data_IF_409098908118
#
_entry.id   IF_409098908118
#
_cell.length_a   1.000
_cell.length_b   1.000
_cell.length_c   1.000
_cell.angle_alpha   90.00
_cell.angle_beta   90.00
_cell.angle_gamma   90.00
#
_symmetry.space_group_name_H-M   'P 1'
#
loop_
_entity.id
_entity.type
_entity.pdbx_description
1 polymer ?
#
# COMPACT_ATOMS: atom_id res chain seq x y z
N UNK A 1 -0.88 11.10 -12.39
CA UNK A 1 -0.64 10.79 -11.15
C UNK A 1 0.48 9.75 -11.05
N UNK A 2 0.60 8.89 -12.37
CA UNK A 2 1.93 7.98 -12.83
C UNK A 2 3.01 8.58 -12.39
N UNK A 3 3.55 9.93 -13.57
CA UNK A 3 4.92 10.43 -13.18
C UNK A 3 5.08 10.78 -11.70
N UNK A 4 4.50 11.01 -10.78
CA UNK A 4 4.68 11.23 -9.96
C UNK A 4 5.22 10.05 -9.03
N UNK A 5 4.46 8.65 -8.99
CA UNK A 5 4.83 7.20 -8.26
C UNK A 5 6.07 7.00 -8.90
N UNK A 6 6.18 7.18 -10.47
CA UNK A 6 7.77 7.37 -10.82
C UNK A 6 8.85 7.71 -10.41
N UNK A 7 8.44 8.97 -10.15
CA UNK A 7 9.51 9.95 -9.43
C UNK A 7 10.04 9.37 -7.89
N UNK A 8 9.02 8.93 -7.55
CA UNK A 8 8.65 8.70 -5.93
C UNK A 8 9.60 7.50 -6.15
N UNK A 9 9.52 6.23 -6.59
CA UNK A 9 10.38 4.97 -6.57
C UNK A 9 11.42 5.45 -6.98
N UNK A 10 12.07 6.16 -8.10
CA UNK A 10 13.56 6.86 -8.36
C UNK A 10 14.28 7.29 -6.75
N UNK A 11 13.47 7.94 -6.16
CA UNK A 11 13.85 8.89 -4.64
C UNK A 11 14.16 8.20 -3.86
N UNK A 12 13.13 7.59 -3.20
CA UNK A 12 13.53 6.49 -2.51
C UNK A 12 13.43 4.87 -2.30
N UNK A 13 14.90 3.77 -1.74
CA UNK A 13 13.82 2.45 -1.78
C UNK A 13 12.80 1.67 -1.32
N UNK A 14 12.11 2.05 -0.37
CA UNK A 14 11.09 1.55 -0.08
C UNK A 14 9.68 2.31 0.91
N UNK A 15 8.97 2.61 0.10
CA UNK A 15 7.95 3.50 0.27
C UNK A 15 6.72 2.63 1.03
N UNK A 16 5.71 2.73 1.79
CA UNK A 16 4.53 2.33 2.09
C UNK A 16 3.13 4.04 2.54
N UNK A 17 2.24 3.43 1.93
CA UNK A 17 1.15 4.43 2.42
C UNK A 17 0.39 3.87 3.71
N UNK A 18 -0.02 4.91 4.77
CA UNK A 18 -0.70 4.31 6.16
C UNK A 18 -2.04 4.81 5.44
N UNK A 19 -3.62 4.20 4.83
CA UNK A 19 -4.66 5.12 5.05
C UNK A 19 -5.55 5.07 6.39
N UNK A 20 -6.13 5.61 6.62
CA UNK A 20 -7.00 6.42 7.88
C UNK A 20 -8.29 5.58 8.00
N UNK A 21 -8.61 4.83 6.51
CA UNK A 21 -9.99 3.93 6.18
C UNK A 21 -9.75 2.97 6.17
N UNK A 22 -10.48 1.89 6.86
CA UNK A 22 -10.32 0.60 7.06
C UNK A 22 -10.32 -0.05 5.80
N UNK A 23 -10.00 -1.24 5.46
CA UNK A 23 -9.52 -1.72 3.93
C UNK A 23 -10.75 -2.41 3.14
N UNK A 24 -11.53 -2.65 3.55
CA UNK A 24 -13.30 -3.04 3.44
C UNK A 24 -13.44 -1.96 2.69
N UNK A 25 -13.35 -1.00 3.34
CA UNK A 25 -13.70 0.17 2.84
C UNK A 25 -13.38 0.89 1.30
N UNK A 26 -12.30 0.66 0.92
CA UNK A 26 -11.41 0.68 -0.13
C UNK A 26 -11.71 0.29 -1.45
N UNK A 27 -12.76 -0.82 -1.92
CA UNK A 27 -13.27 -1.27 -2.78
C UNK A 27 -13.91 -0.60 -3.60
N UNK A 28 -13.85 -0.29 -5.08
CA UNK A 28 -14.37 0.59 -5.92
C UNK A 28 -15.00 2.09 -5.51
N UNK A 29 -12.95 2.39 -4.51
CA UNK A 29 -12.82 3.85 -4.78
C UNK A 29 -11.47 4.07 -5.23
N UNK A 30 -11.04 5.33 -4.92
CA UNK A 30 -9.45 5.74 -5.40
C UNK A 30 -8.44 5.28 -4.76
N UNK A 31 -8.90 5.25 -3.26
CA UNK A 31 -8.27 4.69 -2.53
C UNK A 31 -8.19 2.93 -2.55
N UNK A 32 -8.75 2.11 -3.57
CA UNK A 32 -8.48 0.73 -4.07
C UNK A 32 -8.29 0.70 -5.35
N UNK A 33 -8.11 2.23 -5.89
CA UNK A 33 -7.00 2.37 -7.32
C UNK A 33 -5.35 2.40 -6.58
N UNK A 34 -5.40 3.34 -5.74
CA UNK A 34 -4.45 4.13 -4.99
C UNK A 34 -3.66 2.13 -4.68
N UNK A 35 -4.11 1.52 -3.58
CA UNK A 35 -3.34 -0.08 -2.98
C UNK A 35 -3.14 -0.54 -4.31
N UNK A 36 -3.98 -1.12 -5.41
CA UNK A 36 -2.95 -1.22 -6.33
C UNK A 36 -1.59 -1.22 -7.23
N UNK A 37 -1.30 -0.10 -7.29
CA UNK A 37 -0.03 1.03 -7.37
C UNK A 37 1.14 0.92 -6.06
N UNK A 38 0.61 1.11 -5.13
CA UNK A 38 1.28 0.93 -3.29
C UNK A 38 0.83 0.18 -3.06
N UNK A 39 2.29 -0.05 -2.40
CA UNK A 39 2.04 -0.86 -0.48
C UNK A 39 1.32 0.19 0.52
N UNK A 40 0.18 -0.38 0.08
CA UNK A 40 -1.10 0.85 1.29
C UNK A 40 -1.35 -0.42 2.39
N UNK A 41 -1.61 0.19 3.51
CA UNK A 41 -2.33 -0.72 4.35
C UNK A 41 -3.06 0.32 5.46
N UNK A 42 -4.27 -0.48 6.12
CA UNK A 42 -5.11 0.17 6.93
C UNK A 42 -4.16 0.87 8.42
N UNK A 43 -4.50 2.19 9.06
CA UNK A 43 -4.48 3.04 9.94
C UNK A 43 -4.43 1.77 11.10
N UNK A 44 -4.02 0.89 11.61
CA UNK A 44 -4.40 -0.11 12.39
C UNK A 44 -2.62 -0.34 12.86
N UNK A 45 -2.35 -0.82 14.01
CA UNK A 45 -1.54 -1.75 15.03
C UNK A 45 -0.72 -2.75 13.78
N UNK A 46 -1.76 -3.62 13.36
CA UNK A 46 -1.12 -4.28 12.24
C UNK A 46 -0.75 -3.92 11.04
N UNK A 47 -1.64 -2.72 10.24
CA UNK A 47 -0.82 -2.06 9.21
C UNK A 47 0.08 -1.90 9.37
N UNK A 48 0.12 -0.71 10.70
CA UNK A 48 1.41 0.06 11.18
C UNK A 48 3.30 -1.59 10.78
N UNK A 49 2.61 -1.86 11.69
CA UNK A 49 3.56 -2.99 11.69
C UNK A 49 4.32 -3.60 9.95
N UNK A 50 2.89 -4.28 9.36
CA UNK A 50 3.28 -4.21 8.07
C UNK A 50 3.95 -3.23 6.91
N UNK A 51 3.87 -1.89 7.68
CA UNK A 51 4.42 -0.79 6.41
C UNK A 51 5.94 -1.04 7.21
N UNK A 52 6.10 -1.11 8.15
CA UNK A 52 7.19 -0.34 8.96
C UNK A 52 7.89 -1.72 8.60
N UNK A 53 7.73 -2.99 8.33
CA UNK A 53 8.72 -4.36 7.38
C UNK A 53 8.53 -4.21 5.97
N UNK A 54 7.99 -3.20 5.42
CA UNK A 54 7.69 -2.92 4.01
C UNK A 54 9.10 -2.20 4.28
N UNK A 55 8.93 -0.89 4.90
CA UNK A 55 10.39 0.29 4.63
C UNK A 55 11.60 -0.53 5.05
N UNK A 56 11.92 -2.02 5.54
CA UNK A 56 12.85 -2.36 6.09
C UNK A 56 13.15 -3.50 5.28
N UNK A 57 12.77 -3.61 3.96
CA UNK A 57 12.71 -4.57 2.38
C UNK A 57 12.22 -5.98 2.80
N UNK A 58 11.16 -5.78 3.75
CA UNK A 58 10.73 -7.35 3.82
C UNK A 58 9.44 -7.52 3.16
N UNK A 59 8.87 -6.36 2.52
CA UNK A 59 7.63 -6.41 1.46
C UNK A 59 8.26 -7.66 0.69
N UNK A 60 7.23 -8.84 0.27
CA UNK A 60 7.25 -9.96 -0.29
C UNK A 60 5.59 -9.46 -0.65
N UNK A 61 5.43 -9.36 -2.15
CA UNK A 61 4.37 -9.49 -2.87
C UNK A 61 3.89 -10.73 -2.68
N UNK A 62 3.48 -11.17 -1.45
CA UNK A 62 2.70 -12.20 -1.54
C UNK A 62 0.95 -12.44 -1.40
N UNK A 63 0.69 -12.75 -2.39
CA UNK A 63 -1.00 -12.98 -2.49
C UNK A 63 -1.90 -11.97 -1.86
N UNK A 64 -2.09 -11.12 -2.79
CA UNK A 64 -3.39 -10.34 -2.38
C UNK A 64 -4.13 -10.44 -1.18
N UNK A 65 -4.01 -9.96 -0.08
CA UNK A 65 -4.64 -9.63 0.93
C UNK A 65 -5.90 -9.46 0.89
N UNK A 66 -6.31 -8.74 -0.12
CA UNK A 66 -7.74 -7.94 -1.25
C UNK A 66 -8.08 -9.37 -1.97
N UNK A 67 -8.98 -9.99 -1.24
CA UNK A 67 -9.27 -10.97 -1.80
C UNK A 67 -10.04 -10.70 -3.81
N UNK A 68 -10.68 -8.91 -3.04
CA UNK A 68 -11.82 -8.43 -4.10
C UNK A 68 -10.64 -7.78 -5.55
N UNK A 69 -9.39 -8.09 -5.18
CA UNK A 69 -8.26 -7.17 -6.26
C UNK A 69 -8.26 -7.49 -7.40
N UNK A 70 -8.87 -9.43 -7.44
CA UNK A 70 -8.65 -10.49 -8.41
C UNK A 70 -9.86 -10.05 -9.64
#
# INVERSE_FOLDING_TARGET
SQNFLKQLTESVRYYAWLNPMPDDSWQYTTAGEIARLVPMFEMSRQGLNAAINTLRGRYVYWEYPYQWML
#
